data_IF_964172177799
#
_entry.id   IF_964172177799
#
_cell.length_a   1.000
_cell.length_b   1.000
_cell.length_c   1.000
_cell.angle_alpha   90.00
_cell.angle_beta   90.00
_cell.angle_gamma   90.00
#
_symmetry.space_group_name_H-M   'P 1'
#
loop_
_entity.id
_entity.type
_entity.pdbx_description
1 polymer ?
#
# COMPACT_ATOMS: atom_id res chain seq x y z
N UNK A 1 -7.81 -15.35 6.79
CA UNK A 1 -6.77 -14.91 5.16
C UNK A 1 -7.31 -14.89 3.76
N UNK A 2 -7.17 -14.43 2.56
CA UNK A 2 -8.01 -15.10 1.14
C UNK A 2 -6.85 -16.45 1.10
N UNK A 3 -7.20 -16.77 0.21
CA UNK A 3 -6.89 -18.15 -1.15
C UNK A 3 -5.22 -18.00 -0.82
N UNK A 4 -4.55 -16.87 -0.96
CA UNK A 4 -3.42 -16.56 -0.84
C UNK A 4 -2.94 -16.32 0.27
N UNK A 5 -3.37 -16.72 1.29
CA UNK A 5 -2.59 -16.50 2.82
C UNK A 5 -2.48 -15.06 3.09
N UNK A 6 -3.61 -14.00 2.70
CA UNK A 6 -2.74 -12.92 3.16
C UNK A 6 -4.25 -12.36 3.86
N UNK A 7 -3.91 -11.75 5.05
CA UNK A 7 -4.51 -11.28 5.93
C UNK A 7 -6.15 -10.39 5.19
N UNK A 8 -7.22 -10.05 5.77
CA UNK A 8 -8.52 -9.37 5.44
C UNK A 8 -8.46 -8.53 6.32
N UNK A 9 -9.33 -7.88 6.30
CA UNK A 9 -9.34 -6.68 7.29
C UNK A 9 -10.76 -5.65 7.15
N UNK A 10 -11.42 -5.36 8.24
CA UNK A 10 -12.41 -4.69 8.31
C UNK A 10 -12.22 -3.44 7.13
N UNK A 11 -13.09 -2.77 6.26
CA UNK A 11 -13.30 -1.20 5.61
C UNK A 11 -12.86 -0.24 6.72
N UNK A 12 -11.66 0.79 6.03
CA UNK A 12 -11.53 1.69 6.69
C UNK A 12 -10.18 1.75 7.90
N UNK A 13 -9.70 0.09 8.22
CA UNK A 13 -8.57 0.10 8.77
C UNK A 13 -7.45 -0.13 8.01
N UNK A 14 -6.11 0.70 8.41
CA UNK A 14 -5.09 1.37 7.84
C UNK A 14 -4.27 0.21 7.36
N UNK A 15 -4.49 -0.91 7.89
CA UNK A 15 -3.74 -2.31 7.59
C UNK A 15 -3.75 -2.88 6.22
N UNK A 16 -5.17 -2.52 5.87
CA UNK A 16 -5.75 -2.84 4.16
C UNK A 16 -4.62 -2.05 3.21
N UNK A 17 -4.07 -0.43 3.83
CA UNK A 17 -3.15 -0.06 2.86
C UNK A 17 -2.09 -0.70 3.04
N UNK A 18 -1.58 -1.32 4.14
CA UNK A 18 -0.25 -1.69 4.36
C UNK A 18 0.06 -2.88 3.57
N UNK A 19 -0.86 -3.77 3.24
CA UNK A 19 -0.90 -5.35 2.68
C UNK A 19 -0.90 -4.58 1.28
N UNK A 20 -1.56 -3.49 0.68
CA UNK A 20 -1.74 -3.01 -0.86
C UNK A 20 -0.09 -2.64 -0.54
N UNK A 21 0.90 -1.87 0.46
CA UNK A 21 1.96 -1.33 0.06
C UNK A 21 2.94 -2.49 0.02
N UNK A 22 3.05 -3.63 0.90
CA UNK A 22 3.63 -4.97 0.94
C UNK A 22 3.39 -5.61 -0.30
N UNK A 23 1.98 -5.75 -0.93
CA UNK A 23 2.28 -6.45 -2.05
C UNK A 23 2.95 -5.81 -3.31
N UNK A 24 3.14 -4.26 -3.28
CA UNK A 24 3.35 -3.32 -4.42
C UNK A 24 5.55 -3.93 -4.21
N UNK A 25 5.60 -4.20 -3.14
CA UNK A 25 6.92 -4.42 -2.87
C UNK A 25 7.37 -6.00 -3.08
N UNK A 26 6.42 -6.63 -2.74
CA UNK A 26 6.82 -8.54 -2.95
C UNK A 26 6.53 -9.04 -4.63
N UNK A 27 5.03 -8.49 -5.33
CA UNK A 27 5.50 -9.00 -6.65
C UNK A 27 6.45 -8.65 -7.64
N UNK A 28 6.91 -9.49 -8.30
CA UNK A 28 7.90 -9.06 -9.65
C UNK A 28 7.03 -8.30 -10.33
N UNK A 29 6.32 -8.04 -10.28
CA UNK A 29 5.33 -7.06 -11.27
C UNK A 29 4.17 -6.31 -11.10
N UNK A 30 3.73 -5.61 -9.91
CA UNK A 30 2.95 -5.02 -8.72
C UNK A 30 2.01 -4.26 -9.89
N UNK A 31 1.59 -4.71 -10.88
CA UNK A 31 -0.05 -4.50 -12.05
C UNK A 31 -0.97 -3.76 -10.95
N UNK A 32 -2.00 -2.81 -11.12
CA UNK A 32 -3.42 -2.84 -10.65
C UNK A 32 -4.24 -4.51 -10.33
N UNK A 33 -3.98 -5.38 -11.42
CA UNK A 33 -4.66 -6.80 -11.36
C UNK A 33 -3.96 -7.39 -10.48
N UNK A 34 -2.83 -7.54 -10.48
CA UNK A 34 -1.99 -8.89 -10.05
C UNK A 34 -1.85 -8.42 -8.23
N UNK A 35 -1.76 -6.67 -7.73
CA UNK A 35 -2.05 -6.95 -6.39
C UNK A 35 -3.68 -7.20 -6.22
N UNK A 36 -4.42 -6.69 -7.15
CA UNK A 36 -6.07 -7.24 -6.47
C UNK A 36 -6.21 -8.46 -6.43
N UNK A 37 -6.03 -9.44 -7.21
CA UNK A 37 -5.79 -10.71 -7.08
C UNK A 37 -4.64 -11.50 -5.99
N UNK A 38 -3.54 -10.59 -5.80
CA UNK A 38 -3.15 -11.34 -4.53
C UNK A 38 -3.41 -10.99 -3.12
N UNK A 39 -3.68 -9.89 -3.04
CA UNK A 39 -4.19 -9.05 -1.79
C UNK A 39 -5.84 -9.13 -1.41
N UNK A 40 -6.21 -9.97 -2.72
CA UNK A 40 -8.23 -9.46 -1.93
C UNK A 40 -8.65 -8.25 -2.60
N UNK A 41 -8.31 -7.23 -2.84
CA UNK A 41 -8.82 -6.18 -3.10
C UNK A 41 -9.57 -5.92 -3.96
N UNK A 42 -10.98 -4.98 -4.04
CA UNK A 42 -11.33 -4.55 -5.28
C UNK A 42 -9.95 -3.80 -6.21
N UNK A 43 -10.58 -4.38 -7.53
CA UNK A 43 -9.10 -3.68 -8.46
C UNK A 43 -9.44 -2.40 -9.19
N UNK A 44 -11.04 -1.71 -8.67
CA UNK A 44 -11.19 0.03 -8.82
C UNK A 44 -10.62 0.48 -7.49
N UNK A 45 -10.13 0.05 -6.56
CA UNK A 45 -10.07 1.16 -4.83
C UNK A 45 -8.10 0.92 -5.10
N UNK A 46 -7.59 -0.01 -5.31
CA UNK A 46 -5.91 0.12 -5.83
C UNK A 46 -4.96 1.46 -6.10
N UNK A 47 -5.76 2.29 -6.93
CA UNK A 47 -5.05 3.64 -7.37
C UNK A 47 -5.45 4.35 -6.40
N UNK A 48 -6.81 4.39 -5.58
CA UNK A 48 -6.97 5.21 -4.45
C UNK A 48 -6.01 4.92 -3.02
N UNK A 49 -5.94 3.85 -2.93
CA UNK A 49 -5.61 3.26 -2.16
C UNK A 49 -3.85 3.27 -1.92
N UNK A 50 -3.36 3.45 -3.34
CA UNK A 50 -1.62 4.08 -3.37
C UNK A 50 -1.43 5.39 -3.50
N UNK A 51 -2.55 6.56 -3.66
CA UNK A 51 -3.13 7.97 -3.37
C UNK A 51 -2.34 7.85 -2.14
N UNK A 52 -3.19 7.33 -0.95
CA UNK A 52 -3.22 7.18 -0.04
C UNK A 52 -2.29 6.91 0.99
N UNK A 53 -1.21 5.85 0.28
CA UNK A 53 -0.06 5.53 0.63
C UNK A 53 0.74 6.87 0.52
N UNK A 54 0.86 6.89 -0.92
CA UNK A 54 1.68 8.78 -1.18
C UNK A 54 1.14 9.86 0.40
N UNK A 55 -0.03 10.21 0.41
CA UNK A 55 -0.35 10.89 0.99
C UNK A 55 -0.55 11.23 2.53
N UNK A 56 -0.71 10.05 2.79
CA UNK A 56 -1.10 9.60 4.28
C UNK A 56 0.49 9.34 4.83
N UNK A 57 0.83 8.40 4.70
CA UNK A 57 2.22 8.03 5.01
C UNK A 57 3.78 8.39 4.25
N UNK A 58 3.49 8.91 3.36
CA UNK A 58 4.82 9.55 2.82
C UNK A 58 5.25 8.68 2.39
N UNK A 59 4.92 7.60 1.41
CA UNK A 59 5.55 6.48 0.35
C UNK A 59 5.88 7.02 -0.54
N UNK A 60 6.79 6.92 -1.49
CA UNK A 60 7.31 7.36 -2.53
C UNK A 60 6.84 5.54 -3.90
N UNK A 61 5.97 6.30 -4.06
CA UNK A 61 5.37 4.87 -5.70
C UNK A 61 5.66 5.43 -6.99
N UNK A 62 6.76 5.07 -7.50
CA UNK A 62 6.34 5.41 -8.95
C UNK A 62 5.32 5.06 -9.83
N UNK A 63 5.50 5.14 -11.11
CA UNK A 63 4.21 4.30 -11.83
C UNK A 63 5.42 3.96 -13.58
N UNK A 64 5.77 2.77 -13.83
CA UNK A 64 6.33 2.42 -15.24
C UNK A 64 5.70 1.66 -15.85
N UNK A 65 5.08 2.06 -16.69
CA UNK A 65 3.79 1.17 -17.67
C UNK A 65 2.74 1.41 -16.72
N UNK A 66 2.06 -0.04 -16.47
CA UNK A 66 1.28 -0.83 -16.00
C UNK A 66 1.87 -1.24 -14.14
N UNK A 67 3.09 -0.97 -14.32
CA UNK A 67 3.77 -1.33 -13.19
C UNK A 67 3.98 -0.34 -12.29
N UNK A 68 3.89 -0.52 -10.43
CA UNK A 68 4.00 0.00 -9.25
C UNK A 68 5.28 -0.15 -9.25
N UNK A 69 5.93 1.32 -8.45
CA UNK A 69 7.81 1.14 -8.28
C UNK A 69 7.93 1.58 -6.99
N UNK A 70 8.13 0.39 -5.96
CA UNK A 70 8.01 1.34 -4.65
C UNK A 70 9.82 2.16 -4.55
N UNK A 71 9.58 3.33 -4.91
CA UNK A 71 10.80 3.85 -4.51
C UNK A 71 11.41 4.40 -2.82
N UNK A 72 10.65 4.34 -1.78
CA UNK A 72 10.44 4.69 -0.52
C UNK A 72 9.09 4.37 0.10
N UNK A 73 9.14 3.77 1.14
CA UNK A 73 8.36 3.26 2.16
C UNK A 73 8.41 4.61 2.94
N UNK A 74 8.25 5.63 3.09
CA UNK A 74 8.23 6.80 3.69
C UNK A 74 9.01 6.41 5.18
N UNK A 75 8.68 7.81 6.26
CA UNK A 75 9.16 7.58 7.44
C UNK A 75 8.12 8.20 8.31
N UNK A 76 7.03 7.52 7.82
CA UNK A 76 5.80 8.11 8.66
C UNK A 76 5.52 6.91 9.61
N UNK A 77 5.59 5.51 9.26
CA UNK A 77 5.83 4.40 10.14
C UNK A 77 6.87 4.34 10.98
N UNK A 78 7.94 5.48 11.36
CA UNK A 78 8.76 5.47 12.51
C UNK A 78 8.24 5.99 13.28
N UNK A 79 8.72 5.98 14.77
CA UNK A 79 8.46 6.36 15.98
C UNK A 79 8.42 8.02 15.57
N UNK A 80 9.49 8.42 14.74
CA UNK A 80 9.69 9.74 14.83
C UNK A 80 9.06 10.51 13.96
N UNK A 81 8.43 9.63 12.78
CA UNK A 81 7.51 10.14 11.94
C UNK A 81 6.09 10.25 12.58
N UNK A 82 6.21 9.17 12.98
CA UNK A 82 4.31 9.20 13.89
C UNK A 82 4.14 10.36 14.70
N UNK A 83 5.11 10.84 15.63
CA UNK A 83 5.35 11.76 16.92
C UNK A 83 5.40 13.30 15.82
N UNK A 84 6.21 13.33 14.86
CA UNK A 84 5.84 14.58 14.00
C UNK A 84 4.62 15.30 14.05
N UNK A 85 3.47 14.02 13.93
CA UNK A 85 2.22 13.99 13.80
C UNK A 85 1.53 15.04 14.95
N UNK A 86 1.82 14.71 16.29
CA UNK A 86 2.04 15.30 17.61
C UNK A 86 2.42 16.12 17.96
N UNK A 87 3.51 16.94 17.22
CA UNK A 87 4.32 17.94 17.82
C UNK A 87 4.51 19.54 16.95
N UNK A 88 4.33 19.14 15.99
CA UNK A 88 4.54 20.04 14.60
C UNK A 88 5.55 19.95 14.09
#
# INVERSE_FOLDING_TARGET
MNESGVPQYPKGDARRLFVVLAAIDYLERPTITSIAAYTGHNKGTIEADVAKLRDQYGVKIDREGPVFVLRSWGDVLKKAGVRKHLIG
#
